data_IF_827177576898
#
_entry.id   IF_827177576898
#
_cell.length_a   1.000
_cell.length_b   1.000
_cell.length_c   1.000
_cell.angle_alpha   90.00
_cell.angle_beta   90.00
_cell.angle_gamma   90.00
#
_symmetry.space_group_name_H-M   'P 1'
#
loop_
_entity.id
_entity.type
_entity.pdbx_description
1 polymer ?
#
# COMPACT_ATOMS: atom_id res chain seq x y z
N UNK A 1 28.01 -5.45 13.95
CA UNK A 1 26.79 -5.18 13.61
C UNK A 1 26.76 -5.00 12.10
N UNK A 2 25.61 -5.64 11.48
CA UNK A 2 25.55 -5.55 9.90
C UNK A 2 25.16 -4.10 10.01
N UNK A 3 25.69 -3.05 9.13
CA UNK A 3 24.96 -1.77 8.98
C UNK A 3 23.42 -1.70 8.06
N UNK A 4 22.78 -1.75 8.04
CA UNK A 4 21.29 -1.32 7.48
C UNK A 4 21.39 -1.15 5.98
N UNK A 5 21.42 -2.23 5.04
CA UNK A 5 21.81 -1.64 3.64
C UNK A 5 20.51 -0.56 3.61
N UNK A 6 20.82 0.87 2.46
CA UNK A 6 19.45 1.49 2.49
C UNK A 6 18.38 0.09 1.19
N UNK A 7 16.78 0.10 2.12
CA UNK A 7 15.83 -0.59 1.73
C UNK A 7 15.55 0.08 0.07
N UNK A 8 16.04 -0.63 -0.60
CA UNK A 8 15.65 0.13 -2.65
C UNK A 8 13.66 0.28 -2.24
N UNK A 9 13.81 1.50 -2.53
CA UNK A 9 12.39 1.81 -2.43
C UNK A 9 11.42 1.68 -3.55
N UNK A 10 10.03 0.97 -3.37
CA UNK A 10 8.87 0.59 -4.26
C UNK A 10 8.19 -0.78 -3.80
N UNK A 11 8.29 -0.93 -2.33
CA UNK A 11 7.78 -2.08 -1.68
C UNK A 11 6.72 -1.04 -0.34
N UNK A 12 5.79 -1.21 0.10
CA UNK A 12 5.55 -0.98 1.16
C UNK A 12 4.39 -2.21 1.66
N UNK A 13 4.17 -2.43 3.58
CA UNK A 13 2.93 -3.08 3.59
C UNK A 13 1.84 -2.41 4.80
N UNK A 14 1.42 -2.15 4.50
CA UNK A 14 0.17 -1.11 5.47
C UNK A 14 -0.69 -2.18 5.74
N UNK A 15 -0.99 -2.32 7.54
CA UNK A 15 -1.95 -2.79 8.13
C UNK A 15 -3.21 -2.41 8.03
N UNK A 16 -4.09 -3.59 7.77
CA UNK A 16 -5.55 -2.96 7.46
C UNK A 16 -6.19 -3.20 9.13
N UNK A 17 -7.29 -1.99 9.29
CA UNK A 17 -7.43 -1.16 10.23
C UNK A 17 -8.63 -2.51 10.95
N UNK A 18 -9.08 -3.02 10.62
CA UNK A 18 -9.89 -4.05 11.06
C UNK A 18 -8.89 -5.27 11.64
N UNK A 19 -7.87 -5.52 11.65
CA UNK A 19 -6.67 -6.34 12.76
C UNK A 19 -6.74 -7.66 11.97
N UNK A 20 -6.82 -8.43 12.18
CA UNK A 20 -6.94 -10.12 12.13
C UNK A 20 -5.84 -10.25 10.75
N UNK A 21 -4.74 -9.83 11.17
CA UNK A 21 -3.55 -10.22 10.05
C UNK A 21 -3.49 -10.12 9.05
N UNK A 22 -4.57 -8.97 8.40
CA UNK A 22 -4.75 -8.60 7.09
C UNK A 22 -3.37 -7.35 6.87
N UNK A 23 -3.32 -7.24 5.74
CA UNK A 23 -2.46 -6.61 5.00
C UNK A 23 -2.82 -6.00 3.83
N UNK A 24 -2.16 -4.71 3.32
CA UNK A 24 -1.78 -4.41 2.06
C UNK A 24 -0.88 -4.26 1.92
N UNK A 25 0.03 -5.13 0.73
CA UNK A 25 1.28 -5.19 -0.08
C UNK A 25 1.07 -4.23 -1.30
N UNK A 26 2.33 -3.72 -1.35
CA UNK A 26 2.69 -2.91 -2.49
C UNK A 26 3.76 -3.34 -2.85
N UNK A 27 4.03 -3.45 -4.44
CA UNK A 27 5.45 -4.58 -4.67
C UNK A 27 5.69 -3.51 -6.64
N UNK A 28 6.50 -2.83 -6.37
CA UNK A 28 7.08 -2.79 -8.10
C UNK A 28 7.29 -3.39 -8.74
N UNK A 29 7.04 -3.74 -9.77
CA UNK A 29 7.55 -4.49 -10.83
C UNK A 29 8.45 -3.46 -11.97
N UNK A 30 9.34 -2.75 -11.64
CA UNK A 30 9.82 -2.24 -12.54
C UNK A 30 10.38 -2.72 -14.29
N UNK A 31 10.58 -3.79 -14.44
CA UNK A 31 11.20 -4.53 -15.63
C UNK A 31 9.73 -5.06 -16.26
N UNK A 32 9.06 -5.40 -15.48
CA UNK A 32 7.54 -5.28 -16.09
C UNK A 32 6.92 -4.04 -16.13
N UNK A 33 7.13 -3.43 -15.73
CA UNK A 33 6.39 -1.64 -16.09
C UNK A 33 4.68 -1.62 -15.29
N UNK A 34 4.90 -2.34 -14.14
CA UNK A 34 3.63 -2.54 -13.22
C UNK A 34 3.41 -2.12 -11.59
N UNK A 35 2.83 -1.73 -11.08
CA UNK A 35 2.74 -2.02 -9.57
C UNK A 35 1.50 -2.96 -8.95
N UNK A 36 2.32 -3.63 -8.34
CA UNK A 36 1.33 -5.07 -7.55
C UNK A 36 0.64 -4.30 -6.38
N UNK A 37 -0.52 -4.61 -6.31
CA UNK A 37 -1.68 -4.24 -5.27
C UNK A 37 -2.11 -5.39 -4.65
N UNK A 38 -1.49 -5.83 -3.23
CA UNK A 38 -2.04 -7.76 -2.94
C UNK A 38 -2.21 -7.77 -1.52
N UNK A 39 -3.69 -8.21 -1.00
CA UNK A 39 -4.65 -8.14 0.17
C UNK A 39 -4.02 -9.31 1.15
N UNK A 40 -3.29 -9.69 1.93
CA UNK A 40 -2.77 -10.43 2.63
C UNK A 40 -3.51 -10.71 3.78
N UNK A 41 -4.18 -12.11 4.03
CA UNK A 41 -4.45 -12.54 5.35
C UNK A 41 -3.51 -13.69 6.06
N UNK A 42 -3.07 -13.28 6.83
CA UNK A 42 -1.31 -13.76 7.32
C UNK A 42 -0.59 -14.29 6.73
N UNK A 43 -0.80 -15.80 5.91
CA UNK A 43 0.41 -15.86 5.12
C UNK A 43 -0.30 -15.94 4.28
N UNK A 44 -1.79 -16.11 3.36
CA UNK A 44 -2.53 -16.08 2.57
C UNK A 44 -2.84 -15.00 1.70
N UNK A 45 -2.50 -15.04 0.37
CA UNK A 45 -3.01 -13.60 -0.57
C UNK A 45 -4.60 -14.23 -1.11
N UNK A 46 -5.50 -13.17 -0.77
CA UNK A 46 -6.60 -13.14 -0.99
C UNK A 46 -7.56 -12.30 -1.89
N UNK A 47 -6.45 -11.51 -2.35
CA UNK A 47 -6.66 -10.42 -3.64
C UNK A 47 -5.49 -10.05 -4.34
N UNK A 48 -5.60 -9.77 -5.90
CA UNK A 48 -4.06 -8.89 -6.51
C UNK A 48 -4.74 -8.30 -7.31
N UNK A 49 -4.17 -6.58 -7.55
CA UNK A 49 -4.54 -5.97 -7.99
C UNK A 49 -3.15 -5.42 -8.98
N UNK A 50 -3.26 -5.40 -10.25
CA UNK A 50 -2.11 -4.80 -10.96
C UNK A 50 -2.38 -3.55 -11.55
N UNK A 51 -1.42 -2.38 -11.53
CA UNK A 51 -1.61 -1.36 -11.86
C UNK A 51 -0.66 -0.98 -12.43
N UNK A 52 -0.59 -0.03 -13.83
CA UNK A 52 0.33 0.25 -14.55
C UNK A 52 0.83 1.60 -13.87
N UNK A 53 1.96 1.65 -14.54
CA UNK A 53 2.53 3.24 -13.62
C UNK A 53 1.73 4.62 -14.20
N UNK A 54 1.10 4.69 -14.88
CA UNK A 54 0.43 5.98 -15.21
C UNK A 54 -1.23 6.09 -14.34
N UNK A 55 -1.90 4.44 -14.00
CA UNK A 55 -2.99 4.66 -13.16
C UNK A 55 -2.41 4.61 -12.02
N UNK A 56 -1.66 4.56 -11.23
CA UNK A 56 -0.52 5.27 -10.10
C UNK A 56 -1.09 6.33 -9.45
N UNK A 57 -0.96 7.60 -10.33
CA UNK A 57 -1.39 9.08 -10.43
C UNK A 57 -2.79 8.77 -9.68
N UNK A 58 -3.96 8.72 -11.14
CA UNK A 58 -5.01 9.04 -10.05
C UNK A 58 -5.79 8.52 -9.01
N UNK A 59 -4.72 7.13 -8.67
CA UNK A 59 -4.50 6.26 -7.48
C UNK A 59 -4.51 7.02 -6.15
N UNK A 60 -3.14 7.84 -5.90
CA UNK A 60 -2.80 8.54 -5.74
C UNK A 60 -3.38 10.31 -5.12
N UNK A 61 -3.65 10.63 -6.31
CA UNK A 61 -4.63 11.57 -6.14
C UNK A 61 -6.09 11.37 -5.21
N UNK A 62 -6.96 10.28 -5.73
CA UNK A 62 -8.12 9.79 -4.55
C UNK A 62 -7.64 9.84 -3.72
N UNK A 63 -6.81 9.16 -3.08
CA UNK A 63 -6.40 8.73 -1.73
C UNK A 63 -6.04 10.65 -1.20
N UNK A 64 -5.35 11.35 -1.39
CA UNK A 64 -5.05 12.57 -1.23
C UNK A 64 -6.19 13.29 -0.85
N UNK A 65 -7.09 13.20 -2.16
CA UNK A 65 -8.26 13.87 -1.70
C UNK A 65 -9.25 13.54 -0.74
N UNK A 66 -8.95 12.31 -0.36
CA UNK A 66 -10.11 11.82 0.70
C UNK A 66 -9.35 12.00 2.47
N UNK A 67 -8.09 12.87 2.46
CA UNK A 67 -7.22 12.41 4.01
C UNK A 67 -8.33 13.77 4.61
N UNK A 68 -8.63 15.06 3.76
CA UNK A 68 -9.11 15.91 4.48
C UNK A 68 -10.28 15.56 5.38
N UNK A 69 -11.32 14.70 4.90
CA UNK A 69 -12.82 13.92 4.68
C UNK A 69 -12.48 13.49 5.79
N UNK A 70 -11.26 12.58 6.25
CA UNK A 70 -11.15 10.97 7.42
C UNK A 70 -10.38 12.54 8.46
N UNK A 71 -9.59 13.12 8.54
CA UNK A 71 -9.34 13.87 9.30
C UNK A 71 -10.00 14.65 10.92
N UNK A 72 -11.46 14.97 10.57
CA UNK A 72 -12.49 15.32 11.02
C UNK A 72 -12.77 14.35 12.38
N UNK A 73 -12.55 12.82 11.89
CA UNK A 73 -13.11 12.06 12.57
C UNK A 73 -12.00 11.35 13.67
N UNK A 74 -10.79 11.26 13.76
CA UNK A 74 -9.54 11.48 14.39
C UNK A 74 -9.11 12.65 15.77
N UNK A 75 -9.87 13.76 15.37
CA UNK A 75 -10.14 14.46 17.10
C UNK A 75 -10.81 14.28 18.26
N UNK A 76 -11.54 13.22 18.08
CA UNK A 76 -12.82 13.21 19.42
C UNK A 76 -12.19 11.91 19.76
N UNK A 77 -11.06 11.39 20.86
CA UNK A 77 -10.99 10.32 21.79
C UNK A 77 -9.61 10.73 22.54
#
# INVERSE_FOLDING_TARGET
>A
MPRPRPRSIAGAVLGDARGDGRALRVTWHAEAGVVVLSIWKDNLCTATVRLTPDEVGPLVETLQRGLPAAAVGLSAS
#
